data_IF_314485086768
#
_entry.id   IF_314485086768
#
_cell.length_a   1.000
_cell.length_b   1.000
_cell.length_c   1.000
_cell.angle_alpha   90.00
_cell.angle_beta   90.00
_cell.angle_gamma   90.00
#
_symmetry.space_group_name_H-M   'P 1'
#
loop_
_entity.id
_entity.type
_entity.pdbx_description
1 polymer ?
#
# COMPACT_ATOMS: atom_id res chain seq x y z
N UNK A 1 11.03 -1.27 12.87
CA UNK A 1 12.16 -2.38 12.21
C UNK A 1 13.87 -2.36 11.89
N UNK A 2 14.68 -2.92 12.13
CA UNK A 2 15.72 -2.95 11.76
C UNK A 2 16.45 -2.78 10.45
N UNK A 3 16.96 -1.82 9.70
CA UNK A 3 17.45 -1.50 8.77
C UNK A 3 17.88 -2.55 7.75
N UNK A 4 18.45 -3.18 8.45
CA UNK A 4 18.21 -4.78 7.28
C UNK A 4 17.28 -5.57 7.16
N UNK A 5 16.28 -5.66 7.74
CA UNK A 5 15.03 -6.32 7.51
C UNK A 5 14.53 -5.55 6.25
N UNK A 6 14.36 -4.10 6.40
CA UNK A 6 13.86 -3.49 5.09
C UNK A 6 14.79 -3.68 3.56
N UNK A 7 15.63 -4.18 3.84
CA UNK A 7 16.93 -4.34 3.11
C UNK A 7 16.72 -5.66 2.13
N UNK A 8 16.58 -6.64 3.38
CA UNK A 8 16.07 -8.16 3.32
C UNK A 8 14.84 -7.95 2.28
N UNK A 9 13.63 -7.25 2.69
CA UNK A 9 12.37 -7.57 1.84
C UNK A 9 12.51 -7.10 0.43
N UNK A 10 13.31 -5.90 0.36
CA UNK A 10 13.57 -4.83 -0.63
C UNK A 10 14.13 -5.68 -2.12
N UNK A 11 15.56 -6.35 -1.29
CA UNK A 11 16.11 -7.48 -2.40
C UNK A 11 15.07 -8.68 -3.11
N UNK A 12 14.29 -9.10 -1.51
CA UNK A 12 13.33 -10.80 -2.21
C UNK A 12 12.36 -9.76 -2.94
N UNK A 13 11.94 -8.80 -2.65
CA UNK A 13 10.90 -8.10 -3.53
C UNK A 13 11.55 -8.33 -5.46
N UNK A 14 12.67 -7.50 -5.38
CA UNK A 14 13.25 -7.35 -6.53
C UNK A 14 13.16 -8.27 -6.98
N UNK A 15 13.96 -9.94 -6.60
CA UNK A 15 13.91 -10.97 -7.05
C UNK A 15 12.91 -11.75 -7.42
N UNK A 16 11.53 -11.77 -7.11
CA UNK A 16 10.93 -12.49 -7.27
C UNK A 16 9.86 -11.37 -8.24
N UNK A 17 9.54 -10.20 -8.17
CA UNK A 17 8.90 -9.90 -9.30
C UNK A 17 9.71 -9.85 -10.37
N UNK A 18 11.09 -9.62 -10.19
CA UNK A 18 11.82 -10.31 -11.71
C UNK A 18 11.78 -11.55 -12.11
N UNK A 19 11.91 -12.76 -11.29
CA UNK A 19 11.96 -13.77 -11.87
C UNK A 19 10.15 -14.20 -11.93
N UNK A 20 9.40 -13.94 -11.43
CA UNK A 20 7.77 -13.41 -12.39
C UNK A 20 7.42 -12.91 -13.58
N UNK A 21 8.33 -11.57 -14.01
CA UNK A 21 8.31 -11.66 -14.88
C UNK A 21 9.13 -12.26 -16.11
N UNK A 22 10.30 -12.90 -15.65
CA UNK A 22 11.36 -13.37 -16.14
C UNK A 22 10.37 -14.98 -16.82
N UNK A 23 9.76 -15.36 -16.07
CA UNK A 23 8.87 -16.94 -16.20
C UNK A 23 7.75 -16.59 -17.31
N UNK A 24 6.96 -15.25 -17.49
CA UNK A 24 5.89 -14.83 -17.59
C UNK A 24 6.34 -14.80 -19.31
N UNK A 25 7.30 -14.00 -19.64
CA UNK A 25 7.99 -13.50 -20.45
C UNK A 25 8.85 -15.07 -21.52
N UNK A 26 9.95 -15.67 -21.01
CA UNK A 26 10.51 -16.87 -21.41
C UNK A 26 10.11 -18.39 -21.28
N UNK A 27 9.52 -18.28 -20.49
CA UNK A 27 8.59 -19.65 -19.87
C UNK A 27 6.88 -19.86 -19.98
N UNK A 28 6.43 -18.94 -19.88
CA UNK A 28 5.08 -19.13 -19.47
C UNK A 28 4.45 -19.20 -21.36
N UNK A 29 3.91 -20.06 -22.02
CA UNK A 29 3.06 -20.31 -23.30
C UNK A 29 2.32 -18.76 -23.59
N UNK A 30 2.18 -18.30 -25.16
CA UNK A 30 0.98 -17.38 -25.03
C UNK A 30 -0.11 -18.19 -25.17
N UNK A 31 -1.33 -17.82 -24.31
CA UNK A 31 -2.93 -18.21 -24.62
C UNK A 31 -3.33 -18.26 -25.81
N UNK A 32 -3.99 -19.35 -26.40
CA UNK A 32 -4.65 -19.66 -27.90
C UNK A 32 -5.67 -18.55 -28.59
N UNK A 33 -6.38 -17.98 -27.58
CA UNK A 33 -7.06 -16.73 -28.04
C UNK A 33 -6.37 -15.20 -27.91
N UNK A 34 -5.79 -14.70 -26.91
CA UNK A 34 -5.31 -13.72 -26.66
C UNK A 34 -3.76 -13.54 -27.11
N UNK A 35 -3.33 -14.54 -27.17
CA UNK A 35 -1.84 -14.36 -27.08
C UNK A 35 -0.88 -13.73 -26.83
N UNK A 36 0.13 -12.72 -26.72
CA UNK A 36 0.77 -12.11 -26.48
C UNK A 36 -0.34 -10.56 -25.20
N UNK A 37 -1.23 -10.53 -26.21
CA UNK A 37 -1.97 -9.69 -25.06
C UNK A 37 -2.09 -10.09 -23.17
N UNK A 38 -2.25 -11.20 -23.30
CA UNK A 38 -2.79 -12.21 -22.17
C UNK A 38 -2.16 -11.91 -21.36
N UNK A 39 -0.41 -11.69 -21.34
CA UNK A 39 0.25 -11.32 -20.41
C UNK A 39 0.51 -10.62 -19.53
N UNK A 40 -0.57 -9.38 -20.04
CA UNK A 40 -1.39 -8.78 -19.16
C UNK A 40 -1.91 -8.79 -18.00
N UNK A 41 -2.23 -9.90 -18.01
CA UNK A 41 -2.54 -10.82 -17.09
C UNK A 41 -1.76 -10.70 -15.86
N UNK A 42 -0.66 -11.71 -15.91
CA UNK A 42 0.27 -11.73 -14.79
C UNK A 42 0.92 -10.56 -13.97
N UNK A 43 0.47 -9.43 -14.50
CA UNK A 43 0.59 -7.92 -13.70
C UNK A 43 -0.76 -7.25 -13.10
N UNK A 44 -1.86 -7.54 -13.79
CA UNK A 44 -2.87 -6.78 -13.86
C UNK A 44 -3.72 -7.62 -12.68
N UNK A 45 -3.89 -8.74 -12.91
CA UNK A 45 -4.68 -9.26 -11.74
C UNK A 45 -4.21 -9.67 -10.81
N UNK A 46 -3.02 -9.90 -9.91
CA UNK A 46 -1.53 -9.72 -8.97
C UNK A 46 -2.26 -8.23 -8.10
N UNK A 47 -2.34 -7.53 -9.26
CA UNK A 47 -2.56 -5.81 -8.76
C UNK A 47 -3.72 -6.11 -7.98
N UNK A 48 -4.54 -6.26 -8.87
CA UNK A 48 -6.16 -6.04 -8.14
C UNK A 48 -6.17 -6.92 -7.08
N UNK A 49 -5.63 -8.42 -7.06
CA UNK A 49 -6.20 -9.32 -5.78
C UNK A 49 -5.23 -8.68 -4.33
N UNK A 50 -3.83 -8.00 -5.04
CA UNK A 50 -3.49 -7.16 -3.72
C UNK A 50 -3.88 -6.33 -3.03
N UNK A 51 -4.52 -5.08 -4.10
CA UNK A 51 -5.46 -3.96 -3.93
C UNK A 51 -6.19 -4.34 -2.61
N UNK A 52 -7.55 -5.29 -3.31
CA UNK A 52 -8.61 -5.77 -2.43
C UNK A 52 -8.05 -6.34 -1.07
N UNK A 53 -6.87 -7.25 -1.33
CA UNK A 53 -6.54 -7.86 0.00
C UNK A 53 -6.11 -6.92 0.85
N UNK A 54 -5.30 -5.99 0.59
CA UNK A 54 -5.12 -5.01 0.93
C UNK A 54 -5.92 -3.84 1.93
N UNK A 55 -7.21 -3.72 1.33
CA UNK A 55 -8.32 -3.03 1.57
C UNK A 55 -8.87 -3.45 2.86
N UNK A 56 -9.13 -5.38 2.55
CA UNK A 56 -9.53 -6.13 3.53
C UNK A 56 -8.62 -5.94 4.94
N UNK A 57 -6.83 -5.87 4.78
CA UNK A 57 -6.04 -6.18 5.97
C UNK A 57 -5.93 -4.40 6.57
N UNK A 58 -6.26 -3.89 5.76
CA UNK A 58 -6.90 -2.02 6.34
C UNK A 58 -8.24 -1.96 7.22
N UNK A 59 -8.71 -2.58 6.89
CA UNK A 59 -10.30 -3.00 8.13
C UNK A 59 -10.12 -3.86 9.16
N UNK A 60 -9.64 -4.65 8.71
CA UNK A 60 -9.15 -5.95 10.30
C UNK A 60 -7.91 -5.09 11.13
N UNK A 61 -6.90 -3.72 10.52
CA UNK A 61 -6.19 -3.20 11.26
C UNK A 61 -7.48 -2.12 11.84
N UNK A 62 -8.48 -1.53 11.40
CA UNK A 62 -9.49 -0.67 11.93
C UNK A 62 -10.24 -1.36 12.99
N UNK A 63 -10.76 -2.45 12.72
CA UNK A 63 -11.73 -3.79 14.03
C UNK A 63 -10.32 -3.68 15.01
N UNK A 64 -9.20 -3.84 14.87
CA UNK A 64 -8.03 -3.87 16.02
C UNK A 64 -8.38 -2.50 17.03
N UNK A 65 -7.98 -1.26 16.26
CA UNK A 65 -7.62 -0.21 17.10
C UNK A 65 -9.00 0.13 17.48
N UNK A 66 -10.64 0.27 16.96
CA UNK A 66 -11.70 0.04 17.96
C UNK A 66 -11.78 -0.48 18.82
N UNK A 67 -11.54 -1.58 19.17
CA UNK A 67 -11.04 -2.79 20.17
C UNK A 67 -9.79 -2.24 21.45
N UNK A 68 -8.47 -2.05 20.72
CA UNK A 68 -7.67 -1.76 21.65
C UNK A 68 -7.56 -0.02 22.13
N UNK A 69 -8.14 0.69 21.28
CA UNK A 69 -7.76 1.92 21.04
C UNK A 69 -5.93 2.70 20.72
N UNK A 70 -5.18 1.42 20.39
CA UNK A 70 -3.81 1.87 20.00
C UNK A 70 -3.82 2.42 18.69
N UNK A 71 -3.15 3.68 18.56
CA UNK A 71 -3.07 4.25 17.37
C UNK A 71 -2.37 3.85 16.50
N UNK A 72 -1.11 2.32 16.70
CA UNK A 72 -0.59 1.77 15.64
C UNK A 72 -1.49 0.88 15.19
N UNK A 73 -2.40 0.80 15.09
CA UNK A 73 -3.47 -0.03 14.51
C UNK A 73 -4.30 0.49 13.83
N UNK A 74 -4.59 1.54 14.01
CA UNK A 74 -5.16 2.83 13.04
C UNK A 74 -3.66 3.49 12.22
N UNK A 75 -2.79 3.64 12.54
CA UNK A 75 -1.33 3.84 11.68
C UNK A 75 -1.03 2.65 10.59
N UNK A 76 -1.74 1.35 10.86
CA UNK A 76 -1.30 0.29 10.08
C UNK A 76 -2.45 0.36 8.84
N UNK A 77 -3.55 0.28 9.70
CA UNK A 77 -4.89 0.54 8.59
C UNK A 77 -4.76 1.81 7.28
N UNK A 78 -4.15 3.04 8.07
CA UNK A 78 -4.26 4.00 7.36
C UNK A 78 -3.38 3.72 5.84
N UNK A 79 -1.77 2.90 6.22
CA UNK A 79 -1.04 2.49 5.30
C UNK A 79 -1.40 1.75 4.43
N UNK A 80 -1.98 0.47 5.02
CA UNK A 80 -2.74 -0.47 4.15
C UNK A 80 -3.75 0.41 2.94
N UNK A 81 -4.43 1.18 3.73
CA UNK A 81 -5.73 1.29 2.23
C UNK A 81 -4.69 2.43 1.45
N UNK A 82 -3.53 3.16 2.15
CA UNK A 82 -2.86 4.35 1.42
C UNK A 82 -2.24 3.31 0.49
N UNK A 83 -1.37 2.19 0.10
CA UNK A 83 -0.86 1.30 -0.69
C UNK A 83 -1.36 0.77 -1.63
N UNK A 84 -2.67 0.36 -0.86
CA UNK A 84 -3.60 -0.53 -1.77
C UNK A 84 -4.74 0.14 -3.05
N UNK A 85 -4.69 1.97 -2.44
CA UNK A 85 -5.16 2.87 -3.33
C UNK A 85 -4.35 3.11 -4.59
N UNK A 86 -2.89 2.94 -4.15
CA UNK A 86 -2.16 2.83 -5.11
C UNK A 86 -2.18 1.98 -6.45
N UNK A 87 -2.19 1.00 -5.73
CA UNK A 87 -2.39 -0.51 -6.66
C UNK A 87 -3.80 -0.17 -6.83
N UNK A 88 -4.81 -0.07 -6.85
CA UNK A 88 -5.73 0.39 -7.61
C UNK A 88 -5.56 1.53 -8.30
N UNK A 89 -5.29 2.09 -8.45
CA UNK A 89 -5.06 3.37 -9.94
C UNK A 89 -4.03 2.28 -10.57
N UNK A 90 -3.06 1.55 -10.18
CA UNK A 90 -2.29 1.22 -11.22
C UNK A 90 -3.32 -0.52 -11.77
N UNK A 91 -4.35 -0.90 -10.84
CA UNK A 91 -5.14 -1.71 -11.83
C UNK A 91 -5.87 -1.08 -12.55
N UNK A 92 -6.48 -0.05 -12.52
CA UNK A 92 -7.39 0.96 -13.43
C UNK A 92 -6.54 0.72 -14.73
N UNK A 93 -5.41 1.80 -14.56
CA UNK A 93 -4.45 1.79 -15.30
C UNK A 93 -4.73 0.73 -16.71
N UNK A 94 -3.52 -0.64 -16.02
CA UNK A 94 -3.43 -1.77 -16.39
C UNK A 94 -4.79 -2.29 -17.06
N UNK A 95 -6.03 -2.30 -16.26
CA UNK A 95 -7.25 -2.65 -16.96
C UNK A 95 -7.82 -2.08 -18.35
N UNK A 96 -7.62 -0.99 -18.22
CA UNK A 96 -7.58 -0.13 -19.82
C UNK A 96 -6.93 -0.23 -20.70
N UNK A 97 -5.94 -0.36 -20.46
CA UNK A 97 -5.11 -1.35 -21.25
C UNK A 97 -5.28 -2.40 -21.62
N UNK A 98 -5.15 -3.19 -20.66
CA UNK A 98 -6.08 -4.45 -21.24
C UNK A 98 -7.28 -4.55 -21.97
N UNK A 99 -8.53 -4.06 -21.22
CA UNK A 99 -9.52 -3.86 -22.51
C UNK A 99 -9.26 -3.33 -23.59
N UNK A 100 -8.17 -2.30 -24.01
CA UNK A 100 -8.16 -1.92 -25.24
C UNK A 100 -7.19 -2.67 -26.08
N UNK A 101 -7.31 -3.61 -26.43
CA UNK A 101 -5.91 -4.12 -26.32
C UNK A 101 -7.01 -5.40 -26.73
N UNK A 102 -7.94 -5.88 -25.72
CA UNK A 102 -8.58 -7.62 -26.06
C UNK A 102 -9.64 -7.04 -26.90
N UNK A 103 -10.54 -5.54 -26.63
CA UNK A 103 -11.67 -5.60 -27.07
C UNK A 103 -11.91 -4.08 -27.82
N UNK A 104 -10.42 -3.47 -28.41
CA UNK A 104 -11.08 -1.96 -28.63
C UNK A 104 -11.19 -1.31 -27.77
N UNK A 105 -11.92 -1.21 -27.37
CA UNK A 105 -12.72 -0.16 -26.16
C UNK A 105 -11.87 -0.23 -24.65
N UNK A 106 -11.61 1.35 -24.08
CA UNK A 106 -10.56 1.57 -23.06
C UNK A 106 -11.59 1.38 -21.69
N UNK A 107 -13.27 1.34 -21.82
CA UNK A 107 -13.95 0.55 -21.20
C UNK A 107 -14.78 0.23 -21.23
N UNK A 108 -15.51 -0.65 -20.29
CA UNK A 108 -16.95 -1.23 -20.70
C UNK A 108 -17.63 -1.26 -19.79
N UNK A 109 -18.63 -0.69 -20.05
CA UNK A 109 -19.83 -0.28 -18.72
C UNK A 109 -20.68 -1.40 -18.05
N UNK A 110 -21.09 -2.33 -19.22
CA UNK A 110 -21.84 -3.32 -19.19
C UNK A 110 -21.24 -4.37 -18.18
N UNK A 111 -19.70 -4.61 -17.99
CA UNK A 111 -19.21 -5.77 -17.49
C UNK A 111 -19.11 -5.23 -15.71
N UNK A 112 -19.95 -6.37 -15.01
CA UNK A 112 -19.92 -6.33 -13.52
C UNK A 112 -18.33 -6.07 -13.39
N UNK A 113 -17.58 -6.73 -13.62
CA UNK A 113 -16.10 -6.82 -12.99
C UNK A 113 -15.95 -5.37 -12.38
N UNK A 114 -15.65 -4.60 -13.75
CA UNK A 114 -15.12 -3.36 -14.12
C UNK A 114 -15.72 -2.46 -13.12
N UNK A 115 -16.81 -2.72 -13.37
CA UNK A 115 -18.06 -1.23 -12.56
C UNK A 115 -17.55 -1.36 -11.35
N UNK A 116 -17.90 -2.99 -11.04
CA UNK A 116 -17.66 -3.43 -9.51
C UNK A 116 -16.32 -2.94 -8.67
N UNK A 117 -15.11 -3.03 -9.30
CA UNK A 117 -14.15 -2.76 -8.91
C UNK A 117 -13.94 -0.82 -8.74
N UNK A 118 -14.38 -0.56 -9.62
CA UNK A 118 -14.51 0.98 -10.03
C UNK A 118 -14.95 1.43 -8.63
N UNK A 119 -16.41 1.12 -7.74
CA UNK A 119 -17.06 1.64 -7.05
C UNK A 119 -16.16 1.21 -5.66
N UNK A 120 -16.36 0.17 -5.82
CA UNK A 120 -14.74 -0.38 -4.33
C UNK A 120 -13.77 0.69 -4.59
N UNK A 121 -13.15 1.09 -5.52
CA UNK A 121 -12.23 1.67 -5.62
C UNK A 121 -12.19 3.29 -4.57
N UNK A 122 -13.20 4.06 -5.66
CA UNK A 122 -13.94 5.41 -5.19
C UNK A 122 -14.41 5.36 -3.89
N UNK A 123 -14.93 4.83 -3.46
CA UNK A 123 -15.56 3.93 -1.95
C UNK A 123 -14.22 4.57 -1.01
N UNK A 124 -13.27 3.78 -1.58
CA UNK A 124 -11.32 3.84 -0.61
C UNK A 124 -11.08 5.03 -1.00
N UNK A 125 -11.37 5.96 -2.08
CA UNK A 125 -10.75 7.68 -2.77
C UNK A 125 -11.12 8.34 -1.51
N UNK A 126 -12.33 8.12 -1.20
CA UNK A 126 -13.43 8.80 -0.17
C UNK A 126 -13.05 8.77 1.14
N UNK A 127 -12.04 7.89 1.73
CA UNK A 127 -11.58 7.91 2.79
C UNK A 127 -10.91 8.94 3.15
N UNK A 128 -9.61 9.40 2.52
CA UNK A 128 -9.31 10.29 2.60
C UNK A 128 -9.68 12.01 2.92
N UNK A 129 -10.64 12.43 2.26
CA UNK A 129 -11.84 13.36 2.51
C UNK A 129 -12.04 13.18 3.79
N UNK A 130 -12.72 12.48 4.16
CA UNK A 130 -13.08 12.32 4.98
C UNK A 130 -12.46 11.98 6.86
N UNK A 131 -11.28 11.15 6.72
CA UNK A 131 -10.56 11.67 7.33
C UNK A 131 -9.44 12.68 8.01
N UNK A 132 -9.27 13.51 6.86
CA UNK A 132 -8.92 14.65 6.82
C UNK A 132 -9.61 16.21 7.38
N UNK A 133 -11.15 15.59 7.16
CA UNK A 133 -12.42 16.48 7.81
C UNK A 133 -11.85 16.67 9.10
N UNK A 134 -11.59 16.01 9.83
CA UNK A 134 -11.72 15.96 11.32
C UNK A 134 -10.26 16.40 11.86
N UNK A 135 -10.79 17.94 12.51
CA UNK A 135 -9.64 18.36 13.43
C UNK A 135 -9.21 17.33 14.25
N UNK A 136 -9.97 16.92 15.27
CA UNK A 136 -9.75 16.15 16.62
C UNK A 136 -8.67 14.50 16.08
N UNK A 137 -7.72 14.24 16.30
CA UNK A 137 -7.27 13.70 16.10
C UNK A 137 -7.87 11.55 16.64
N UNK A 138 -8.34 11.45 17.42
CA UNK A 138 -8.79 10.60 18.28
C UNK A 138 -10.02 10.33 17.51
N UNK A 139 -11.51 11.98 17.36
CA UNK A 139 -12.46 11.18 16.32
C UNK A 139 -11.97 11.20 15.15
N UNK A 140 -10.88 11.44 14.53
CA UNK A 140 -10.33 10.87 13.23
C UNK A 140 -9.89 9.75 12.94
N UNK A 141 -9.36 9.25 13.68
CA UNK A 141 -9.19 8.14 13.96
C UNK A 141 -10.30 6.62 14.35
N UNK A 142 -11.45 7.24 15.10
CA UNK A 142 -12.03 5.99 15.01
C UNK A 142 -12.91 6.28 13.91
N UNK A 143 -13.55 7.72 13.70
CA UNK A 143 -14.46 7.82 12.27
C UNK A 143 -13.49 6.77 11.14
N UNK A 144 -12.18 7.27 10.51
CA UNK A 144 -11.68 6.28 9.55
C UNK A 144 -11.74 4.93 10.02
N UNK A 145 -11.56 4.25 11.12
CA UNK A 145 -11.72 3.05 11.72
C UNK A 145 -13.42 2.22 11.10
N UNK A 146 -13.78 2.89 11.48
CA UNK A 146 -15.41 2.30 11.16
C UNK A 146 -15.87 2.56 9.85
N UNK A 147 -15.53 3.65 9.28
CA UNK A 147 -15.75 3.44 7.62
C UNK A 147 -14.56 2.47 6.85
N UNK A 148 -13.22 2.21 6.93
CA UNK A 148 -12.38 1.32 6.41
C UNK A 148 -13.24 -0.08 6.93
N UNK A 149 -13.65 -0.39 8.12
CA UNK A 149 -14.91 -1.46 8.54
C UNK A 149 -15.93 -2.11 7.59
N UNK A 150 -16.35 -0.59 7.35
CA UNK A 150 -17.99 -0.95 6.58
C UNK A 150 -17.33 -1.27 5.68
N UNK A 151 -16.10 -0.45 4.10
CA UNK A 151 -15.89 -0.36 2.82
C UNK A 151 -15.08 -1.84 3.06
N UNK A 152 -14.51 -2.65 3.61
CA UNK A 152 -13.74 -3.15 3.84
C UNK A 152 -14.92 -4.81 4.07
N UNK A 153 -16.26 -4.98 4.39
CA UNK A 153 -16.98 -5.48 4.08
C UNK A 153 -17.83 -5.63 2.89
N UNK A 154 -17.98 -4.01 2.06
CA UNK A 154 -18.06 -3.92 0.95
C UNK A 154 -17.78 -4.81 -0.56
N UNK A 155 -16.39 -4.95 -0.05
CA UNK A 155 -15.17 -6.07 -1.00
C UNK A 155 -15.92 -7.51 -1.04
N UNK A 156 -16.07 -8.04 0.26
CA UNK A 156 -16.49 -9.26 -0.33
C UNK A 156 -18.35 -9.49 -0.97
N UNK A 157 -18.74 -8.65 -0.52
CA UNK A 157 -20.03 -8.61 -1.07
C UNK A 157 -20.41 -8.11 -2.69
N UNK A 158 -19.33 -6.91 -3.01
CA UNK A 158 -18.90 -6.41 -3.93
C UNK A 158 -18.79 -8.18 -4.91
N UNK A 159 -17.53 -8.80 -4.53
CA UNK A 159 -16.99 -10.67 -5.01
C UNK A 159 -18.08 -10.75 -5.35
N UNK A 160 -18.87 -11.07 -4.34
CA UNK A 160 -20.55 -12.33 -4.54
C UNK A 160 -20.99 -11.19 -5.39
N UNK A 161 -21.51 -10.38 -5.89
CA UNK A 161 -22.22 -10.12 -6.35
C UNK A 161 -21.48 -10.18 -7.87
N UNK A 162 -20.21 -9.69 -8.16
CA UNK A 162 -19.57 -10.17 -9.40
C UNK A 162 -20.07 -11.36 -10.31
N UNK A 163 -19.92 -12.25 -9.19
CA UNK A 163 -20.20 -13.74 -9.48
C UNK A 163 -21.74 -14.03 -9.74
N UNK A 164 -22.44 -13.67 -9.24
CA UNK A 164 -23.59 -13.74 -9.16
C UNK A 164 -23.73 -12.86 -10.37
N UNK A 165 -23.20 -11.86 -10.72
CA UNK A 165 -24.16 -11.64 -12.26
C UNK A 165 -23.55 -12.09 -13.30
N UNK A 166 -24.22 -12.10 -14.77
CA UNK A 166 -23.51 -12.86 -16.02
C UNK A 166 -22.22 -11.85 -16.69
N UNK A 167 -21.49 -12.72 -16.56
CA UNK A 167 -20.42 -12.15 -17.40
C UNK A 167 -20.13 -12.07 -18.79
N UNK A 168 -20.21 -11.21 -19.18
CA UNK A 168 -20.54 -10.84 -21.09
C UNK A 168 -19.14 -10.93 -21.56
N UNK A 169 -18.35 -10.61 -21.16
CA UNK A 169 -17.00 -10.55 -21.94
C UNK A 169 -15.40 -10.87 -21.03
N UNK A 170 -15.76 -10.47 -19.80
CA UNK A 170 -14.54 -10.87 -18.95
C UNK A 170 -14.39 -12.41 -18.90
N UNK A 171 -13.04 -12.96 -19.27
CA UNK A 171 -12.64 -14.30 -18.43
C UNK A 171 -12.87 -14.75 -17.66
N UNK A 172 -13.74 -15.96 -16.76
CA UNK A 172 -13.45 -16.51 -15.49
C UNK A 172 -12.32 -17.38 -15.13
N UNK A 173 -11.20 -16.95 -14.76
CA UNK A 173 -9.56 -18.20 -14.75
C UNK A 173 -10.03 -19.17 -13.53
N UNK A 174 -10.63 -18.47 -12.94
CA UNK A 174 -10.96 -18.98 -11.43
C UNK A 174 -12.11 -20.36 -10.95
N UNK A 175 -13.29 -20.51 -12.31
CA UNK A 175 -13.87 -21.57 -11.72
C UNK A 175 -14.36 -21.98 -13.56
N UNK A 176 -13.54 -23.51 -14.39
CA UNK A 176 -14.35 -24.36 -14.48
C UNK A 176 -13.71 -25.64 -14.81
N UNK A 177 -14.14 -26.32 -14.58
CA UNK A 177 -13.97 -27.93 -14.34
C UNK A 177 -13.29 -28.45 -15.58
N UNK A 178 -13.67 -27.64 -16.59
CA UNK A 178 -12.79 -28.16 -18.47
C UNK A 178 -12.31 -26.57 -18.94
N UNK A 179 -11.63 -26.05 -18.16
CA UNK A 179 -11.07 -24.88 -18.66
C UNK A 179 -9.99 -23.78 -17.63
N UNK A 180 -8.86 -25.05 -16.56
CA UNK A 180 -8.36 -24.37 -16.03
C UNK A 180 -7.30 -23.85 -16.98
N UNK A 181 -6.50 -22.49 -16.60
CA UNK A 181 -4.79 -22.19 -16.88
C UNK A 181 -4.20 -23.26 -16.62
N UNK A 182 -3.17 -23.50 -17.88
CA UNK A 182 -2.16 -24.28 -17.80
C UNK A 182 -1.37 -24.30 -16.80
N UNK A 183 -0.94 -25.47 -16.49
CA UNK A 183 0.06 -25.64 -15.03
C UNK A 183 1.39 -24.68 -15.11
N UNK A 184 1.99 -24.22 -15.95
CA UNK A 184 2.87 -23.73 -16.29
C UNK A 184 2.18 -22.01 -16.65
N UNK A 185 1.04 -21.90 -16.77
CA UNK A 185 0.68 -20.00 -16.43
C UNK A 185 0.45 -20.26 -15.32
N UNK A 186 0.04 -21.20 -14.34
CA UNK A 186 -0.61 -21.17 -13.04
C UNK A 186 0.49 -20.71 -12.33
N UNK A 187 1.70 -21.33 -12.55
CA UNK A 187 3.24 -21.34 -11.81
C UNK A 187 3.81 -20.27 -11.51
N UNK A 188 3.43 -19.46 -13.30
CA UNK A 188 3.91 -18.24 -13.60
C UNK A 188 3.17 -17.20 -12.91
N UNK A 189 1.61 -17.54 -12.81
CA UNK A 189 0.60 -16.36 -12.06
C UNK A 189 1.13 -16.32 -10.81
N UNK A 190 1.32 -17.82 -10.18
CA UNK A 190 1.26 -17.37 -8.71
C UNK A 190 2.86 -16.75 -8.14
N UNK A 191 3.89 -16.89 -8.80
CA UNK A 191 4.93 -16.04 -8.55
C UNK A 191 4.75 -14.44 -9.00
N UNK A 192 4.03 -14.55 -9.96
CA UNK A 192 3.98 -12.71 -10.27
C UNK A 192 2.63 -12.31 -8.97
N UNK A 193 1.66 -13.21 -8.09
CA UNK A 193 1.01 -12.92 -7.22
C UNK A 193 1.98 -12.65 -5.95
N UNK A 194 2.86 -13.85 -5.97
CA UNK A 194 3.56 -13.63 -4.55
C UNK A 194 4.49 -12.03 -4.70
N UNK A 195 5.12 -12.21 -5.96
CA UNK A 195 6.21 -10.82 -5.92
C UNK A 195 4.99 -9.36 -5.71
N UNK A 196 3.97 -9.53 -6.33
CA UNK A 196 3.40 -8.17 -6.09
C UNK A 196 2.93 -7.94 -4.47
N UNK A 197 2.21 -9.51 -4.25
CA UNK A 197 1.84 -9.29 -2.72
C UNK A 197 2.98 -8.58 -1.43
N UNK A 198 4.11 -9.79 -2.12
CA UNK A 198 5.43 -8.86 -1.27
C UNK A 198 6.11 -7.48 -1.67
N UNK A 199 5.59 -7.15 -2.82
CA UNK A 199 5.99 -5.74 -2.78
C UNK A 199 5.28 -4.96 -2.10
N UNK A 200 3.68 -4.75 -1.97
CA UNK A 200 3.00 -4.12 -0.75
C UNK A 200 3.28 -4.45 0.53
N UNK A 201 3.41 -5.60 0.52
CA UNK A 201 4.36 -5.49 2.23
C UNK A 201 5.48 -4.93 2.62
N UNK A 202 6.50 -4.77 1.76
CA UNK A 202 7.47 -4.09 1.49
C UNK A 202 7.63 -2.68 1.50
N UNK A 203 6.66 -2.15 0.83
CA UNK A 203 5.80 -0.92 0.31
C UNK A 203 5.33 -0.22 1.44
N UNK A 204 4.35 -0.92 2.23
CA UNK A 204 3.75 -0.69 3.37
C UNK A 204 4.73 -0.95 5.02
N UNK A 205 5.55 -1.70 4.95
CA UNK A 205 6.68 -1.36 6.41
C UNK A 205 7.62 -0.65 5.45
N UNK A 206 7.93 -0.18 4.76
CA UNK A 206 8.66 0.96 4.35
C UNK A 206 7.78 2.37 4.80
N UNK A 207 6.82 2.57 4.40
CA UNK A 207 5.72 3.81 4.69
C UNK A 207 5.57 3.85 6.08
N UNK A 208 5.23 2.60 7.16
CA UNK A 208 5.38 2.78 8.85
C UNK A 208 6.79 2.82 9.08
N UNK A 209 7.92 2.38 8.94
CA UNK A 209 9.26 2.94 9.19
C UNK A 209 9.26 4.19 9.02
N UNK A 210 9.36 4.66 7.48
CA UNK A 210 9.49 6.14 7.88
C UNK A 210 8.59 7.30 8.30
N UNK A 211 7.41 6.59 8.90
CA UNK A 211 6.75 7.51 9.52
C UNK A 211 6.75 7.53 10.72
N UNK A 212 7.43 6.06 11.78
CA UNK A 212 7.86 6.44 12.95
C UNK A 212 9.13 7.05 12.86
N UNK A 213 10.30 6.74 11.70
CA UNK A 213 11.57 7.40 11.99
C UNK A 213 11.15 9.12 11.89
N UNK A 214 10.36 9.64 10.93
CA UNK A 214 10.01 11.19 11.36
C UNK A 214 9.31 11.62 12.73
N UNK A 215 8.41 10.39 13.02
CA UNK A 215 7.84 10.91 14.46
C UNK A 215 9.15 10.59 15.15
N UNK A 216 10.14 10.10 15.12
CA UNK A 216 11.47 9.87 16.52
C UNK A 216 12.21 11.17 16.54
N UNK A 217 12.20 11.66 14.72
CA UNK A 217 13.08 12.67 14.86
C UNK A 217 12.64 13.97 15.58
N UNK A 218 11.27 14.02 14.87
CA UNK A 218 10.18 15.09 15.44
C UNK A 218 10.68 15.44 17.28
N UNK A 219 10.20 14.13 18.03
CA UNK A 219 10.50 14.15 19.28
C UNK A 219 12.13 14.69 19.52
N UNK A 220 13.12 13.94 19.19
CA UNK A 220 14.20 14.19 19.41
C UNK A 220 14.46 15.92 19.60
N UNK A 221 14.18 16.33 18.36
CA UNK A 221 14.27 17.64 17.50
C UNK A 221 13.78 18.56 18.79
N UNK A 222 12.25 18.31 19.32
CA UNK A 222 11.72 18.95 20.73
C UNK A 222 12.64 19.06 21.66
N UNK A 223 12.76 17.42 21.93
CA UNK A 223 13.36 17.46 23.45
C UNK A 223 15.03 18.59 23.55
N UNK A 224 15.98 18.54 22.36
CA UNK A 224 16.71 19.24 22.54
C UNK A 224 16.29 20.56 22.14
N UNK A 225 15.15 21.37 22.07
CA UNK A 225 15.27 22.28 21.85
C UNK A 225 14.63 23.14 23.03
N UNK A 226 13.78 22.06 24.16
CA UNK A 226 13.21 22.27 25.66
C UNK A 226 14.46 22.13 26.42
N UNK A 227 15.22 20.95 26.09
CA UNK A 227 16.50 20.66 27.24
C UNK A 227 17.50 21.88 26.71
N UNK A 228 17.14 22.89 25.71
CA UNK A 228 17.91 23.92 25.35
C UNK A 228 18.12 25.20 25.98
N UNK A 229 17.56 25.03 27.31
CA UNK A 229 17.70 26.08 28.35
C UNK A 229 19.04 26.01 28.57
N UNK A 230 20.22 26.22 28.17
CA UNK A 230 21.70 26.60 28.89
C UNK A 230 21.14 27.34 29.90
N UNK A 231 21.47 26.67 31.11
CA UNK A 231 21.47 27.66 32.06
C UNK A 231 23.16 27.61 32.34
N UNK A 232 23.94 29.27 31.92
CA UNK A 232 24.78 29.48 32.49
C UNK A 232 24.94 28.85 34.25
N UNK A 233 25.91 28.11 34.44
CA UNK A 233 26.41 27.71 35.74
C UNK A 233 26.31 29.37 36.58
N UNK A 234 25.83 29.42 37.76
CA UNK A 234 26.19 30.55 38.30
C UNK A 234 27.30 30.65 39.02
N UNK A 235 28.24 30.98 38.66
CA UNK A 235 29.54 31.55 39.01
C UNK A 235 31.18 31.55 38.12
N UNK A 236 30.57 31.98 36.97
CA UNK A 236 32.01 31.92 36.56
C UNK A 236 32.14 33.48 36.31
N UNK A 237 31.67 34.72 36.95
CA UNK A 237 32.13 36.22 37.36
C UNK A 237 33.70 36.31 37.35
N UNK A 238 34.63 36.04 36.71
CA UNK A 238 35.86 35.91 36.71
C UNK A 238 36.29 37.52 35.80
N UNK A 239 36.20 38.44 36.28
CA UNK A 239 37.16 39.28 35.59
C UNK A 239 38.68 39.02 35.47
N UNK A 240 39.49 38.96 34.14
CA UNK A 240 41.01 39.23 34.49
C UNK A 240 40.76 41.00 34.00
N UNK A 241 41.62 41.77 34.94
CA UNK A 241 41.92 43.07 34.46
C UNK A 241 43.21 42.85 34.47
N UNK A 242 43.92 43.55 33.65
CA UNK A 242 45.46 43.20 33.28
C UNK A 242 46.10 43.87 34.68
N UNK A 243 46.90 43.20 35.15
CA UNK A 243 47.79 43.81 36.07
C UNK A 243 49.06 44.42 35.25
N UNK A 244 49.60 45.90 35.61
CA UNK A 244 50.38 46.56 34.81
C UNK A 244 51.95 45.98 34.55
N UNK A 245 52.38 46.33 33.02
CA UNK A 245 54.07 46.56 33.03
C UNK A 245 54.41 48.09 32.92
N UNK A 246 54.94 48.39 34.14
CA UNK A 246 55.77 49.59 34.36
C UNK A 246 57.00 48.88 33.76
N UNK A 247 58.29 49.60 33.54
CA UNK A 247 60.05 50.45 33.48
C UNK A 247 60.02 49.23 32.28
N UNK A 248 60.73 49.97 31.04
CA UNK A 248 61.45 51.39 31.15
C UNK A 248 62.80 51.44 30.21
N UNK A 249 63.18 52.39 30.26
CA UNK A 249 64.34 53.49 29.02
C UNK A 249 63.49 53.77 27.83
#
# INVERSE_FOLDING_TARGET
MKPSTLTTLALLTALLVGAGFALVFFWAPNEADQGFIQKIFYLHVPLAIVALGGFIVGGIHAIRHLRSGDPVHDARSYVSIHASVIFGVAVLVTGMVWAKASWGRWWVWEEPTLVSFLIVFLLYCTYYPLRYAIEDRERQARYASVFAITAGAFVPLNFMAVRAAESLVHPRTFGTVEGGLPADMWVAFLVCLAGIALLWVTLVSFELTAKRTSAQLSRLRRSLIEGGTWREPPGVGGRIAPRGAGTGR
#
